data_IF_241702359974
#
_entry.id   IF_241702359974
#
_cell.length_a   1.000
_cell.length_b   1.000
_cell.length_c   1.000
_cell.angle_alpha   90.00
_cell.angle_beta   90.00
_cell.angle_gamma   90.00
#
_symmetry.space_group_name_H-M   'P 1'
#
loop_
_entity.id
_entity.type
_entity.pdbx_description
1 polymer ?
#
# COMPACT_ATOMS: atom_id res chain seq x y z
N UNK A 1 34.61 -30.44 -28.98
CA UNK A 1 34.42 -28.47 -29.11
C UNK A 1 32.95 -27.58 -29.15
N UNK A 2 32.05 -27.98 -28.08
CA UNK A 2 30.60 -27.89 -28.58
C UNK A 2 29.88 -27.14 -27.54
N UNK A 3 30.10 -26.44 -26.35
CA UNK A 3 29.52 -25.76 -25.13
C UNK A 3 29.51 -24.85 -24.63
N UNK A 4 30.23 -23.82 -25.99
CA UNK A 4 30.92 -22.37 -25.90
C UNK A 4 29.30 -21.47 -26.25
N UNK A 5 28.61 -21.84 -27.51
CA UNK A 5 27.29 -21.64 -27.99
C UNK A 5 25.92 -21.49 -27.19
N UNK A 6 26.25 -22.62 -26.33
CA UNK A 6 24.77 -22.91 -25.87
C UNK A 6 24.86 -21.62 -24.35
N UNK A 7 26.04 -21.28 -23.89
CA UNK A 7 26.25 -20.14 -22.88
C UNK A 7 25.63 -19.07 -23.04
N UNK A 8 25.91 -18.23 -24.29
CA UNK A 8 25.84 -17.28 -24.51
C UNK A 8 23.68 -16.99 -25.15
N UNK A 9 23.59 -18.06 -26.01
CA UNK A 9 22.26 -18.18 -25.94
C UNK A 9 21.54 -18.47 -24.93
N UNK A 10 21.82 -19.17 -23.69
CA UNK A 10 21.02 -19.31 -22.17
C UNK A 10 21.48 -17.86 -21.48
N UNK A 11 22.40 -16.96 -21.61
CA UNK A 11 22.35 -15.48 -21.51
C UNK A 11 21.57 -14.67 -21.94
N UNK A 12 21.44 -15.03 -23.02
CA UNK A 12 20.64 -13.92 -23.96
C UNK A 12 19.11 -14.37 -23.75
N UNK A 13 18.60 -15.76 -23.30
CA UNK A 13 17.36 -16.10 -23.04
C UNK A 13 17.16 -15.13 -21.77
N UNK A 14 18.16 -15.46 -21.08
CA UNK A 14 17.81 -14.61 -19.77
C UNK A 14 17.72 -13.29 -19.44
N UNK A 15 18.41 -12.27 -20.36
CA UNK A 15 18.15 -10.92 -20.72
C UNK A 15 17.43 -10.68 -21.42
N UNK A 16 16.67 -11.72 -22.36
CA UNK A 16 14.99 -11.41 -22.75
C UNK A 16 13.97 -11.76 -21.61
N UNK A 17 14.17 -12.43 -20.94
CA UNK A 17 13.25 -12.99 -19.40
C UNK A 17 13.26 -11.87 -18.31
N UNK A 18 13.91 -11.22 -18.20
CA UNK A 18 13.19 -9.60 -17.90
C UNK A 18 11.74 -9.21 -18.39
N UNK A 19 11.12 -9.34 -17.86
CA UNK A 19 9.95 -8.63 -17.72
C UNK A 19 10.32 -7.03 -16.93
N UNK A 20 10.59 -6.45 -17.65
CA UNK A 20 10.12 -5.13 -16.99
C UNK A 20 9.25 -4.99 -16.02
N UNK A 21 9.49 -5.38 -14.63
CA UNK A 21 8.32 -5.47 -13.23
C UNK A 21 8.06 -3.81 -13.63
N UNK A 22 6.78 -4.05 -14.14
CA UNK A 22 5.95 -2.60 -14.38
C UNK A 22 5.63 -2.03 -12.79
N UNK A 23 6.76 -1.03 -12.82
CA UNK A 23 6.35 -0.07 -11.33
C UNK A 23 4.94 0.07 -11.75
N UNK A 24 3.87 -0.49 -10.45
CA UNK A 24 2.40 0.46 -10.35
C UNK A 24 2.86 2.04 -10.76
N UNK A 25 1.46 2.21 -11.67
CA UNK A 25 1.69 3.91 -11.50
C UNK A 25 0.96 4.52 -10.21
N UNK A 26 2.09 5.62 -9.85
CA UNK A 26 1.39 6.69 -9.04
C UNK A 26 0.12 6.88 -8.76
N UNK A 27 -0.58 6.22 -7.55
CA UNK A 27 -2.26 7.20 -7.44
C UNK A 27 -2.05 8.79 -7.32
N UNK A 28 -3.10 9.21 -8.13
CA UNK A 28 -3.42 10.80 -7.74
C UNK A 28 -4.15 10.98 -6.53
N UNK A 29 -3.41 11.75 -5.71
CA UNK A 29 -4.22 12.18 -4.69
C UNK A 29 -4.37 13.07 -4.89
N UNK A 30 -5.84 13.68 -4.72
CA UNK A 30 -6.71 14.98 -4.44
C UNK A 30 -7.06 15.22 -3.42
N UNK A 31 -6.83 16.88 -2.78
CA UNK A 31 -7.14 16.85 -1.38
C UNK A 31 -8.32 17.22 -1.17
N UNK A 32 -9.10 17.48 -2.79
CA UNK A 32 -10.77 17.40 -2.56
C UNK A 32 -11.44 15.88 -1.83
N UNK A 33 -10.67 15.30 -2.51
CA UNK A 33 -11.08 13.56 -2.29
C UNK A 33 -10.77 13.05 -1.21
N UNK A 34 -9.47 13.31 -0.75
CA UNK A 34 -9.41 12.56 0.72
C UNK A 34 -10.29 13.64 1.96
N UNK A 35 -10.35 15.51 1.59
CA UNK A 35 -11.01 15.42 2.78
C UNK A 35 -12.72 15.66 2.68
N UNK A 36 -13.03 15.19 1.45
CA UNK A 36 -14.39 15.31 1.42
C UNK A 36 -15.27 13.92 1.41
N UNK A 37 -14.06 12.84 1.71
CA UNK A 37 -14.88 11.69 2.60
C UNK A 37 -15.26 11.72 4.03
N UNK A 38 -16.58 10.33 4.21
CA UNK A 38 -16.55 10.45 5.53
C UNK A 38 -16.33 9.00 5.67
N UNK A 39 -14.84 9.07 6.60
CA UNK A 39 -14.34 7.72 7.26
C UNK A 39 -14.79 7.07 8.04
N UNK A 40 -16.35 7.45 8.00
CA UNK A 40 -16.93 6.39 9.17
C UNK A 40 -17.59 5.37 7.60
N UNK A 41 -17.79 5.60 6.70
CA UNK A 41 -18.69 4.63 5.85
C UNK A 41 -17.51 3.71 5.09
N UNK A 42 -18.07 2.66 4.88
CA UNK A 42 -17.22 1.49 4.63
C UNK A 42 -16.15 1.68 3.03
N UNK A 43 -16.96 2.65 2.27
CA UNK A 43 -16.19 3.14 0.97
C UNK A 43 -15.16 4.07 0.78
N UNK A 44 -15.13 4.76 1.82
CA UNK A 44 -13.84 5.83 2.08
C UNK A 44 -12.87 5.06 2.89
N UNK A 45 -13.64 4.02 3.88
CA UNK A 45 -11.94 2.91 4.32
C UNK A 45 -11.41 2.48 3.43
N UNK A 46 -12.22 2.04 2.35
CA UNK A 46 -11.79 1.01 0.47
C UNK A 46 -10.65 1.94 -0.24
N UNK A 47 -10.92 3.15 0.03
CA UNK A 47 -10.66 4.15 -1.08
C UNK A 47 -9.37 4.14 -0.70
N UNK A 48 -9.24 4.73 1.10
CA UNK A 48 -7.68 5.55 1.53
C UNK A 48 -6.80 3.98 1.74
N UNK A 49 -7.39 2.56 1.89
CA UNK A 49 -6.46 1.26 1.78
C UNK A 49 -5.87 0.93 0.71
N UNK A 50 -6.56 1.29 -0.45
CA UNK A 50 -6.14 1.23 -1.91
C UNK A 50 -5.51 1.97 -2.31
N UNK A 51 -5.72 3.63 -1.80
CA UNK A 51 -4.20 4.47 -2.21
C UNK A 51 -3.55 4.32 -1.72
N UNK A 52 -3.44 3.61 -0.06
CA UNK A 52 -1.81 3.70 0.19
C UNK A 52 -1.33 2.22 -0.31
N UNK A 53 -2.31 1.59 -0.48
CA UNK A 53 -1.72 0.00 -1.23
C UNK A 53 -1.16 0.33 -2.33
N UNK A 54 -1.79 1.36 -3.59
CA UNK A 54 -1.48 1.62 -4.90
C UNK A 54 -0.64 2.28 -4.37
N UNK A 55 0.25 3.54 -3.75
CA UNK A 55 1.16 4.58 -3.31
C UNK A 55 2.79 3.13 -3.06
N UNK A 56 2.40 2.52 -1.91
CA UNK A 56 2.76 1.57 -1.47
C UNK A 56 4.06 0.75 -2.29
N UNK A 57 3.08 0.52 -2.96
CA UNK A 57 3.59 -0.65 -4.51
C UNK A 57 4.35 0.20 -5.69
N UNK A 58 3.71 1.20 -5.67
CA UNK A 58 4.81 2.29 -6.50
C UNK A 58 6.11 2.40 -6.23
N UNK A 59 6.09 3.21 -4.85
CA UNK A 59 7.81 3.12 -4.49
C UNK A 59 8.34 1.97 -3.98
N UNK A 60 7.53 0.87 -3.79
CA UNK A 60 8.26 -0.11 -3.63
C UNK A 60 8.38 -1.42 -4.74
N UNK A 61 8.08 -0.69 -5.95
CA UNK A 61 8.67 -1.43 -7.59
C UNK A 61 7.77 -2.48 -7.67
N UNK A 62 6.82 -2.90 -6.57
CA UNK A 62 5.63 -4.03 -6.98
C UNK A 62 4.95 -3.88 -5.68
N UNK A 63 3.76 -5.12 -5.65
CA UNK A 63 3.20 -5.19 -4.88
C UNK A 63 3.71 -6.12 -4.01
N UNK A 64 3.69 -5.73 -2.34
CA UNK A 64 3.99 -6.56 -1.37
C UNK A 64 2.90 -7.50 -0.28
N UNK A 65 3.61 -8.96 -0.31
CA UNK A 65 1.91 -9.58 0.02
C UNK A 65 2.02 -9.74 1.65
N UNK A 66 2.98 -9.00 2.16
CA UNK A 66 2.36 -8.67 3.82
C UNK A 66 2.15 -6.99 3.96
N UNK A 67 2.22 -6.55 3.39
CA UNK A 67 1.68 -4.64 3.19
C UNK A 67 0.11 -5.11 2.99
N UNK A 68 -0.18 -6.31 2.01
CA UNK A 68 -1.57 -5.87 1.28
C UNK A 68 -2.36 -7.10 2.42
N UNK A 69 -1.79 -7.95 3.00
CA UNK A 69 -2.46 -8.48 4.59
C UNK A 69 -2.44 -7.54 5.60
N UNK A 70 -1.88 -7.00 5.98
CA UNK A 70 -1.67 -5.73 6.82
C UNK A 70 -3.43 -4.88 6.41
N UNK A 71 -2.89 -4.12 5.17
CA UNK A 71 -4.63 -3.68 4.35
C UNK A 71 -5.51 -4.43 4.27
N UNK A 72 -6.06 -5.93 4.44
CA UNK A 72 -6.53 -6.57 4.89
C UNK A 72 -7.41 -6.67 6.15
N UNK A 73 -5.95 -6.54 6.84
CA UNK A 73 -6.95 -6.78 8.31
C UNK A 73 -6.52 -5.52 8.99
N UNK A 74 -6.65 -4.42 8.31
CA UNK A 74 -7.47 -2.78 8.85
C UNK A 74 -8.72 -3.08 8.53
N UNK A 75 -8.64 -3.36 6.67
CA UNK A 75 -10.37 -3.02 6.27
C UNK A 75 -11.36 -3.94 7.44
N UNK A 76 -10.84 -5.05 7.91
CA UNK A 76 -11.23 -6.15 8.66
C UNK A 76 -11.95 -5.51 10.08
N UNK A 77 -10.95 -4.92 10.54
CA UNK A 77 -10.98 -3.99 11.70
C UNK A 77 -12.29 -2.56 12.00
N UNK A 78 -12.06 -2.35 10.77
CA UNK A 78 -12.81 -1.17 10.17
C UNK A 78 -14.54 -1.13 9.99
N UNK A 79 -14.74 -2.43 9.27
CA UNK A 79 -15.98 -2.57 9.03
C UNK A 79 -16.55 -3.71 10.29
N UNK A 80 -16.03 -4.08 11.14
CA UNK A 80 -15.86 -4.86 12.12
C UNK A 80 -16.44 -3.99 13.88
N UNK A 81 -15.96 -2.57 13.22
CA UNK A 81 -15.58 -1.22 14.74
C UNK A 81 -16.79 -1.62 15.76
N UNK A 82 -17.69 -1.92 15.21
CA UNK A 82 -19.08 -1.34 16.35
C UNK A 82 -18.81 -2.92 17.30
N UNK A 83 -18.45 -4.37 16.48
CA UNK A 83 -18.57 -4.86 17.07
C UNK A 83 -17.33 -5.27 18.54
N UNK A 84 -16.39 -4.96 17.91
CA UNK A 84 -14.78 -5.56 18.34
C UNK A 84 -14.03 -4.08 18.73
N UNK A 85 -14.87 -2.81 18.51
CA UNK A 85 -13.88 -1.76 19.18
C UNK A 85 -12.88 -1.00 18.77
N UNK A 86 -12.60 0.39 19.16
CA UNK A 86 -11.78 1.27 18.41
C UNK A 86 -10.58 0.96 18.71
N UNK A 87 -9.90 0.12 19.49
CA UNK A 87 -8.51 -0.57 19.95
C UNK A 87 -8.00 -1.27 18.57
N UNK A 88 -9.49 -2.66 18.46
CA UNK A 88 -8.74 -3.04 17.86
C UNK A 88 -8.75 -2.34 16.23
N UNK A 89 -9.41 -1.44 15.58
CA UNK A 89 -8.84 -1.02 14.33
C UNK A 89 -7.57 -0.32 14.41
N UNK A 90 -7.37 0.58 15.78
CA UNK A 90 -5.89 1.32 16.06
C UNK A 90 -4.81 0.41 16.26
N UNK A 91 -5.25 -1.16 16.60
CA UNK A 91 -4.25 -2.12 16.50
C UNK A 91 -3.88 -2.58 14.93
N UNK A 92 -4.72 -2.91 14.05
CA UNK A 92 -4.57 -3.07 12.97
C UNK A 92 -3.91 -2.09 12.14
N UNK A 93 -3.90 -0.86 12.18
CA UNK A 93 -3.45 0.69 11.63
C UNK A 93 -2.16 0.73 12.21
N UNK A 94 -1.80 0.71 13.41
CA UNK A 94 -0.54 0.82 13.79
C UNK A 94 0.55 0.00 12.62
N UNK A 95 0.31 -1.46 12.26
CA UNK A 95 1.65 -1.78 11.53
C UNK A 95 1.90 -1.27 10.45
N UNK A 96 0.63 -1.22 9.67
CA UNK A 96 0.97 -0.03 8.54
C UNK A 96 1.94 1.25 8.31
N UNK A 97 1.27 1.78 9.56
CA UNK A 97 1.89 3.31 9.38
C UNK A 97 3.76 2.97 9.67
N UNK A 98 3.77 2.30 10.45
CA UNK A 98 5.47 0.97 11.26
C UNK A 98 6.22 1.01 9.83
N UNK A 99 5.18 0.22 8.90
CA UNK A 99 5.65 -0.26 7.97
C UNK A 99 5.92 1.17 6.72
N UNK A 100 5.28 2.04 6.61
CA UNK A 100 5.39 3.28 5.48
C UNK A 100 6.47 4.29 6.13
N UNK A 101 6.28 4.51 7.27
CA UNK A 101 7.76 5.09 8.34
C UNK A 101 9.19 4.26 8.11
N UNK A 102 8.99 3.07 7.89
CA UNK A 102 10.66 2.37 7.60
C UNK A 102 10.75 2.74 6.39
N UNK A 103 9.52 2.48 5.06
CA UNK A 103 10.22 2.54 4.07
C UNK A 103 10.25 3.92 3.41
N UNK A 104 10.18 4.69 4.09
CA UNK A 104 10.24 6.46 4.30
C UNK A 104 11.28 7.06 3.84
N UNK A 105 12.13 7.35 2.58
CA UNK A 105 12.97 8.32 1.84
C UNK A 105 12.59 9.90 1.82
N UNK A 106 13.55 10.39 1.64
CA UNK A 106 13.50 11.82 1.30
C UNK A 106 12.80 12.15 -0.01
N UNK A 107 12.58 10.74 -1.01
CA UNK A 107 12.16 11.19 -1.91
C UNK A 107 10.68 10.73 -2.08
N UNK A 108 10.68 10.04 -1.52
CA UNK A 108 8.51 9.42 -1.41
C UNK A 108 7.97 10.00 -0.14
N UNK A 109 9.00 10.61 0.78
CA UNK A 109 8.46 11.20 2.41
C UNK A 109 6.69 12.13 2.09
N UNK A 110 6.73 12.58 1.01
CA UNK A 110 5.39 13.63 0.92
C UNK A 110 4.17 12.65 0.39
N UNK A 111 4.79 11.70 -0.33
CA UNK A 111 3.64 10.75 -0.55
C UNK A 111 3.13 9.99 0.52
N UNK A 112 4.29 8.86 1.21
CA UNK A 112 3.93 8.57 2.53
C UNK A 112 3.45 9.12 3.30
N UNK A 113 3.94 10.47 3.49
CA UNK A 113 2.88 11.65 4.61
C UNK A 113 1.56 11.24 4.15
N UNK A 114 1.43 11.57 2.96
CA UNK A 114 -0.46 11.97 2.75
C UNK A 114 -0.84 10.55 2.63
N UNK A 115 -0.04 8.63 2.69
CA UNK A 115 -0.53 7.35 2.75
C UNK A 115 -1.30 7.32 4.80
N UNK A 116 -0.05 7.99 5.37
CA UNK A 116 0.04 8.52 6.94
C UNK A 116 -1.20 8.90 7.28
N UNK A 117 -2.06 10.14 6.32
CA UNK A 117 -2.82 11.11 6.98
C UNK A 117 -4.55 10.25 6.16
N UNK A 118 -3.87 9.81 5.35
CA UNK A 118 -5.29 8.80 4.86
C UNK A 118 -5.49 7.64 5.87
N UNK A 119 -4.55 7.00 6.92
CA UNK A 119 -4.53 6.43 8.02
C UNK A 119 -4.78 6.85 8.95
N UNK A 120 -4.66 7.96 9.20
CA UNK A 120 -5.14 9.00 10.66
C UNK A 120 -6.66 9.17 10.60
N UNK A 121 -6.89 9.59 9.33
CA UNK A 121 -8.57 9.72 9.34
C UNK A 121 -9.34 8.57 9.56
N UNK A 122 -8.93 7.00 9.00
CA UNK A 122 -9.74 6.04 9.32
C UNK A 122 -9.39 5.98 10.79
N UNK A 123 -7.93 5.83 11.94
CA UNK A 123 -8.18 5.84 13.16
C UNK A 123 -8.46 6.84 14.03
N UNK A 124 -8.93 7.67 13.45
CA UNK A 124 -9.39 8.75 14.31
C UNK A 124 -11.05 9.53 13.88
N UNK A 125 -11.59 8.67 13.26
CA UNK A 125 -12.99 8.46 12.79
C UNK A 125 -13.55 8.77 14.44
N UNK A 126 -14.52 8.96 14.44
CA UNK A 126 -15.33 8.30 15.47
C UNK A 126 -16.59 7.81 15.43
N UNK A 127 -16.32 7.05 16.42
CA UNK A 127 -17.44 5.62 16.54
C UNK A 127 -18.90 6.22 16.64
N UNK A 128 -19.54 5.34 15.95
CA UNK A 128 -21.34 5.90 16.26
C UNK A 128 -21.89 5.59 17.26
#
# INVERSE_FOLDING_TARGET
>A
MGSVVALDQYRELLGKNKEKRVRPPRPKISGGEVWGRDYRETEAVVYALLTVRAMAAHHSGGHDHGFDALCMEALDAAYHIEERGHVRLKGAIKPLKEWLLGDMTEDNKRDLSWCLVLLDLIEKSPVK
#
